data_IF_714218177204
#
_entry.id   IF_714218177204
#
_cell.length_a   1.000
_cell.length_b   1.000
_cell.length_c   1.000
_cell.angle_alpha   90.00
_cell.angle_beta   90.00
_cell.angle_gamma   90.00
#
_symmetry.space_group_name_H-M   'P 1'
#
loop_
_entity.id
_entity.type
_entity.pdbx_description
1 polymer ?
#
# COMPACT_ATOMS: atom_id res chain seq x y z
N UNK A 1 6.08 -5.72 25.68
CA UNK A 1 5.27 -6.28 24.64
C UNK A 1 4.27 -7.07 25.34
N UNK A 2 2.61 -6.78 24.93
CA UNK A 2 1.78 -6.74 25.34
C UNK A 2 1.23 -8.65 25.75
N UNK A 3 0.94 -9.42 26.27
CA UNK A 3 0.94 -10.49 26.65
C UNK A 3 0.27 -11.29 25.54
N UNK A 4 -1.13 -10.24 25.38
CA UNK A 4 -2.24 -10.48 24.03
C UNK A 4 -1.14 -10.76 23.04
N UNK A 5 -0.12 -9.90 22.29
CA UNK A 5 0.02 -10.00 20.95
C UNK A 5 1.41 -11.94 20.63
N UNK A 6 1.83 -11.78 21.88
CA UNK A 6 2.54 -13.38 21.87
C UNK A 6 1.47 -14.23 22.05
N UNK A 7 0.38 -14.34 22.37
CA UNK A 7 -0.36 -15.18 22.74
C UNK A 7 -0.85 -15.46 20.77
N UNK A 8 -1.36 -14.20 20.66
CA UNK A 8 -1.65 -13.88 18.74
C UNK A 8 -0.60 -14.43 17.92
N UNK A 9 0.85 -14.31 18.28
CA UNK A 9 1.77 -14.85 17.46
C UNK A 9 2.44 -16.54 17.47
N UNK A 10 2.18 -17.01 18.91
CA UNK A 10 2.21 -18.43 19.16
C UNK A 10 0.86 -19.02 18.55
N UNK A 11 -0.33 -18.71 18.26
CA UNK A 11 -1.17 -19.17 18.29
C UNK A 11 -1.54 -19.13 16.39
N UNK A 12 -1.11 -17.97 15.63
CA UNK A 12 -0.20 -18.17 14.06
C UNK A 12 0.86 -19.03 14.05
N UNK A 13 1.91 -18.69 14.83
CA UNK A 13 2.49 -19.61 14.30
C UNK A 13 2.63 -21.10 14.18
N UNK A 14 1.45 -21.58 15.17
CA UNK A 14 1.04 -22.86 15.38
C UNK A 14 -0.57 -22.98 14.39
N UNK A 15 -0.53 -22.26 13.38
CA UNK A 15 -2.00 -22.04 12.95
C UNK A 15 -3.12 -22.84 13.33
N UNK A 16 -3.66 -21.91 14.47
CA UNK A 16 -4.06 -23.10 15.41
C UNK A 16 -6.15 -22.84 14.93
N UNK A 17 -6.32 -23.88 14.76
CA UNK A 17 -7.85 -23.76 13.77
C UNK A 17 -8.68 -22.64 14.58
N UNK A 18 -9.28 -21.49 13.69
CA UNK A 18 -10.03 -20.64 14.13
C UNK A 18 -8.93 -19.06 14.63
N UNK A 19 -7.71 -19.38 15.16
CA UNK A 19 -7.05 -18.18 15.01
C UNK A 19 -6.02 -17.43 14.37
N UNK A 20 -6.88 -17.37 12.90
CA UNK A 20 -6.47 -16.22 11.89
C UNK A 20 -6.45 -14.54 11.40
N UNK A 21 -6.28 -14.41 12.87
CA UNK A 21 -6.20 -12.47 13.14
C UNK A 21 -5.80 -11.94 12.35
N UNK A 22 -4.57 -12.15 11.29
CA UNK A 22 -4.07 -12.15 10.30
C UNK A 22 -4.65 -12.09 9.44
N UNK A 23 -5.72 -12.69 8.83
CA UNK A 23 -6.63 -12.85 7.35
C UNK A 23 -6.65 -11.46 6.78
N UNK A 24 -6.97 -10.46 7.66
CA UNK A 24 -7.09 -8.68 7.20
C UNK A 24 -6.18 -8.25 7.90
N UNK A 25 -6.15 -6.92 7.87
CA UNK A 25 -5.12 -5.82 7.98
C UNK A 25 -4.40 -4.90 6.70
N UNK A 26 -4.55 -3.54 7.39
CA UNK A 26 -3.67 -2.63 6.57
C UNK A 26 -2.09 -3.24 5.82
N UNK A 27 -2.45 -4.30 5.02
CA UNK A 27 -1.10 -4.82 3.89
C UNK A 27 -1.57 -4.26 2.77
N UNK A 28 -2.38 -3.39 2.07
CA UNK A 28 -2.22 -2.97 1.16
C UNK A 28 -1.28 -1.39 1.13
N UNK A 29 -0.72 -1.12 0.45
CA UNK A 29 0.02 0.02 0.14
C UNK A 29 -0.54 1.34 -0.23
N UNK A 30 0.04 2.29 0.03
CA UNK A 30 -1.08 3.60 -0.06
C UNK A 30 -0.14 3.86 -1.34
N UNK A 31 0.52 3.19 -1.87
CA UNK A 31 1.20 4.24 -3.26
C UNK A 31 2.26 2.82 -3.95
N UNK A 32 1.81 2.03 -5.61
CA UNK A 32 2.35 1.07 -5.36
C UNK A 32 3.02 1.65 -7.17
N UNK A 33 2.75 3.37 -7.63
CA UNK A 33 3.04 3.44 -9.06
C UNK A 33 4.93 3.85 -9.20
N UNK A 34 5.45 3.36 -10.25
CA UNK A 34 7.15 3.47 -10.70
C UNK A 34 7.53 2.38 -9.91
N UNK A 35 6.89 1.27 -9.41
CA UNK A 35 7.74 0.18 -9.04
C UNK A 35 8.61 -0.66 -9.81
N UNK A 36 9.58 -1.27 -9.73
CA UNK A 36 10.00 -2.64 -10.39
C UNK A 36 9.10 -3.68 -10.68
N UNK A 37 8.36 -3.85 -9.88
CA UNK A 37 7.55 -5.04 -9.99
C UNK A 37 6.51 -4.59 -11.22
N UNK A 38 6.23 -3.79 -11.45
CA UNK A 38 5.73 -3.11 -12.47
C UNK A 38 6.20 -2.34 -14.25
N UNK A 39 7.51 -2.61 -14.01
CA UNK A 39 8.70 -2.20 -15.09
C UNK A 39 8.22 -3.43 -16.23
N UNK A 40 7.80 -2.58 -17.22
CA UNK A 40 7.96 -3.45 -18.45
C UNK A 40 8.77 -2.22 -19.49
N UNK A 41 9.26 -1.61 -19.34
CA UNK A 41 10.61 -0.68 -20.05
C UNK A 41 10.90 -1.69 -20.63
N UNK A 42 11.86 -1.76 -21.70
CA UNK A 42 13.05 -2.25 -22.60
C UNK A 42 14.45 -1.57 -21.53
N UNK A 43 14.77 -0.62 -21.10
CA UNK A 43 15.51 0.25 -20.89
C UNK A 43 15.54 -0.51 -18.50
N UNK A 44 15.04 -0.65 -18.65
CA UNK A 44 14.93 -1.22 -17.21
C UNK A 44 14.53 -0.06 -15.83
N UNK A 45 14.06 1.23 -16.79
CA UNK A 45 13.69 2.32 -15.94
C UNK A 45 12.27 2.73 -15.21
N UNK A 46 11.92 1.76 -14.48
CA UNK A 46 10.51 1.90 -13.79
C UNK A 46 9.93 2.81 -13.52
N UNK A 47 10.82 3.82 -13.04
CA UNK A 47 10.44 5.21 -12.47
C UNK A 47 9.61 6.06 -13.58
N UNK A 48 10.12 5.76 -14.58
CA UNK A 48 9.76 6.91 -15.80
C UNK A 48 8.62 5.90 -16.94
N UNK A 49 8.66 4.76 -16.28
CA UNK A 49 8.08 3.61 -17.23
C UNK A 49 6.53 3.79 -16.41
N UNK A 50 6.23 3.48 -15.50
CA UNK A 50 4.77 3.82 -14.75
C UNK A 50 4.38 4.90 -13.43
N UNK A 51 4.44 5.59 -14.25
CA UNK A 51 4.09 7.35 -13.72
C UNK A 51 2.32 6.88 -13.13
N UNK A 52 2.32 7.81 -12.12
CA UNK A 52 1.08 8.31 -11.29
C UNK A 52 -0.21 8.67 -12.17
N UNK A 53 0.08 9.41 -13.43
CA UNK A 53 -1.31 9.34 -14.67
C UNK A 53 -1.46 8.06 -14.88
N UNK A 54 -0.63 7.33 -15.08
CA UNK A 54 -0.85 5.64 -15.89
C UNK A 54 -1.62 5.14 -14.80
N UNK A 55 -1.24 5.04 -13.37
CA UNK A 55 -1.50 4.08 -12.03
C UNK A 55 -2.80 4.44 -11.77
N UNK A 56 -3.48 6.16 -12.31
CA UNK A 56 -5.11 6.18 -12.49
C UNK A 56 -5.74 5.32 -12.89
N UNK A 57 -5.51 4.95 -14.47
CA UNK A 57 -6.16 3.96 -15.03
C UNK A 57 -5.71 2.69 -15.88
N UNK A 58 -4.87 2.26 -14.98
CA UNK A 58 -3.92 1.01 -15.18
C UNK A 58 -4.37 -0.16 -13.87
N UNK A 59 -4.89 -0.84 -14.54
CA UNK A 59 -4.84 -2.15 -13.83
C UNK A 59 -3.39 -2.92 -13.31
N UNK A 60 -2.97 -3.06 -11.77
CA UNK A 60 -1.49 -3.63 -11.75
C UNK A 60 -1.57 -4.79 -12.31
N UNK A 61 -0.44 -5.75 -12.06
CA UNK A 61 -0.46 -7.34 -12.02
C UNK A 61 -0.03 -7.89 -10.95
N UNK A 62 0.98 -6.92 -10.39
CA UNK A 62 1.46 -7.29 -8.94
C UNK A 62 1.46 -7.10 -7.91
N UNK A 63 0.58 -6.14 -7.45
CA UNK A 63 -0.18 -5.66 -6.26
C UNK A 63 -0.81 -4.69 -6.37
N UNK A 64 -1.44 -4.12 -5.37
CA UNK A 64 -2.71 -3.10 -5.30
C UNK A 64 -2.52 -1.92 -4.67
N UNK A 65 -2.94 -0.29 -5.37
CA UNK A 65 -2.45 0.54 -3.53
C UNK A 65 -4.32 1.24 -3.16
N UNK A 66 -3.93 1.85 -2.44
CA UNK A 66 -5.31 2.33 -1.76
C UNK A 66 -5.27 3.18 -0.44
N UNK A 67 -5.52 4.50 -0.55
CA UNK A 67 -5.23 5.21 0.98
C UNK A 67 -6.28 4.68 2.15
N UNK A 68 -5.23 4.72 3.10
CA UNK A 68 -5.97 3.76 4.68
C UNK A 68 -6.73 2.96 3.88
N UNK A 69 -6.03 1.83 3.42
CA UNK A 69 -6.33 1.12 2.70
C UNK A 69 -6.26 -0.29 3.62
N UNK A 70 -7.14 -1.40 3.50
CA UNK A 70 -7.33 -2.77 4.05
C UNK A 70 -7.46 -3.58 3.56
N UNK A 71 -6.52 -4.75 3.65
CA UNK A 71 -6.72 -6.32 2.28
C UNK A 71 -7.13 -7.25 3.52
N UNK A 72 -7.26 -8.49 2.38
CA UNK A 72 -7.09 -10.13 2.84
C UNK A 72 -5.34 -9.92 2.75
N UNK A 73 -4.84 -10.92 3.87
CA UNK A 73 -3.25 -10.98 3.48
C UNK A 73 -2.72 -11.28 2.07
N UNK A 74 -3.46 -11.65 1.05
CA UNK A 74 -3.37 -12.09 -0.44
C UNK A 74 -3.55 -11.24 -1.29
N UNK A 75 -4.25 -9.73 -0.60
CA UNK A 75 -4.21 -8.69 -1.88
C UNK A 75 -5.08 -9.50 -2.51
N UNK A 76 -6.47 -9.94 -2.47
CA UNK A 76 -7.52 -10.64 -3.49
C UNK A 76 -9.01 -9.25 -3.71
N UNK A 77 -8.93 -9.18 -1.90
CA UNK A 77 -10.03 -8.23 -1.89
C UNK A 77 -9.72 -6.66 -0.95
N UNK A 78 -9.68 -5.63 -2.21
CA UNK A 78 -8.78 -4.62 -1.46
C UNK A 78 -9.68 -3.38 -1.18
N UNK A 79 -9.81 -2.81 0.10
CA UNK A 79 -10.83 -1.54 0.20
C UNK A 79 -10.00 -0.72 0.42
N UNK A 80 -10.08 0.69 0.01
CA UNK A 80 -9.55 1.82 0.52
C UNK A 80 -10.44 3.18 0.12
N UNK A 81 -10.07 4.28 1.11
CA UNK A 81 -10.76 5.73 1.01
C UNK A 81 -10.31 6.29 -0.42
N UNK A 82 -11.75 6.90 -1.25
CA UNK A 82 -11.34 7.43 -2.34
C UNK A 82 -12.10 8.71 -1.77
N UNK A 83 -11.35 10.29 -2.17
CA UNK A 83 -11.54 11.41 -1.64
C UNK A 83 -11.56 12.12 -3.08
N UNK A 84 -12.71 13.38 -3.24
CA UNK A 84 -12.57 13.90 -4.65
C UNK A 84 -12.58 15.20 -3.66
N UNK A 85 -12.62 16.41 -4.47
CA UNK A 85 -12.22 17.64 -3.70
C UNK A 85 -14.03 18.57 -4.69
N UNK A 86 -14.11 17.83 -5.61
CA UNK A 86 -15.42 18.64 -6.24
C UNK A 86 -14.33 19.53 -7.29
N UNK A 87 -13.46 19.03 -7.84
CA UNK A 87 -12.38 20.20 -8.74
C UNK A 87 -11.97 19.23 -9.67
N UNK A 88 -10.96 18.23 -9.13
CA UNK A 88 -10.31 17.78 -9.66
C UNK A 88 -11.08 16.67 -10.41
N UNK A 89 -10.97 16.24 -12.05
CA UNK A 89 -11.38 15.29 -12.92
C UNK A 89 -11.67 13.38 -12.31
N UNK A 90 -10.43 13.35 -11.20
CA UNK A 90 -10.16 12.16 -10.35
C UNK A 90 -10.55 11.75 -9.05
N UNK A 91 -10.82 10.91 -8.35
CA UNK A 91 -10.79 10.43 -6.90
C UNK A 91 -9.55 10.78 -6.40
N UNK A 92 -9.12 11.19 -5.57
CA UNK A 92 -7.94 10.71 -4.93
C UNK A 92 -7.77 9.44 -4.00
N UNK A 93 -7.58 8.10 -4.37
CA UNK A 93 -7.41 6.85 -4.37
C UNK A 93 -6.15 6.35 -3.48
N UNK A 94 -5.02 7.49 -4.15
CA UNK A 94 -3.68 6.95 -3.87
C UNK A 94 -2.94 8.25 -3.42
N UNK A 95 -1.51 8.33 -2.54
CA UNK A 95 -0.74 9.21 -2.48
C UNK A 95 -0.02 10.06 -3.73
N UNK A 96 0.21 11.35 -4.04
CA UNK A 96 0.95 12.15 -5.03
C UNK A 96 2.23 11.98 -4.35
N UNK A 97 3.18 11.31 -5.37
CA UNK A 97 4.76 11.68 -5.15
C UNK A 97 5.63 11.54 -6.29
N UNK A 98 6.76 12.13 -6.44
CA UNK A 98 7.73 12.66 -7.15
C UNK A 98 9.00 11.45 -7.05
N UNK A 99 8.92 10.92 -8.32
CA UNK A 99 10.12 9.53 -8.67
C UNK A 99 11.39 10.21 -7.84
N UNK A 100 12.24 9.40 -8.04
CA UNK A 100 13.53 9.94 -8.06
C UNK A 100 14.12 10.96 -8.54
N UNK A 101 14.14 10.96 -10.14
CA UNK A 101 14.58 12.08 -10.75
C UNK A 101 13.66 13.39 -10.74
N UNK A 102 12.47 13.37 -10.37
CA UNK A 102 11.64 14.65 -10.27
C UNK A 102 11.59 15.51 -8.79
N UNK A 103 12.32 14.30 -7.99
CA UNK A 103 12.33 15.35 -6.75
C UNK A 103 13.68 15.27 -6.12
N UNK A 104 13.27 16.65 -5.51
CA UNK A 104 14.73 17.65 -4.89
C UNK A 104 15.94 16.82 -4.40
N UNK A 105 16.03 15.41 -3.25
CA UNK A 105 16.46 15.23 -2.55
C UNK A 105 15.93 13.64 -3.06
N UNK A 106 15.62 12.99 -4.46
CA UNK A 106 15.37 11.96 -4.60
C UNK A 106 13.72 11.82 -4.24
N UNK A 107 13.12 10.17 -4.30
CA UNK A 107 11.91 10.13 -4.29
C UNK A 107 11.32 10.90 -3.24
N UNK A 108 10.17 11.01 -3.17
CA UNK A 108 9.14 12.27 -2.22
C UNK A 108 7.93 12.62 -2.41
N UNK A 109 7.16 11.45 -1.24
CA UNK A 109 5.84 11.03 -1.17
C UNK A 109 5.23 12.73 -0.43
N UNK A 110 4.63 13.48 -0.81
CA UNK A 110 4.19 14.98 -0.54
C UNK A 110 3.37 15.08 0.40
N UNK A 111 3.22 14.01 1.31
CA UNK A 111 2.71 13.54 2.55
C UNK A 111 3.27 12.96 3.68
N UNK A 112 3.23 13.94 4.70
CA UNK A 112 4.20 13.15 5.38
C UNK A 112 3.01 12.85 6.98
N UNK A 113 3.76 11.57 7.73
CA UNK A 113 2.04 10.86 8.52
C UNK A 113 2.87 9.57 8.96
N UNK A 114 2.38 8.92 9.91
CA UNK A 114 2.70 8.27 11.14
C UNK A 114 1.62 7.61 11.74
N UNK A 115 1.60 5.88 11.72
CA UNK A 115 0.79 5.06 12.13
C UNK A 115 1.05 5.43 13.74
N UNK A 116 0.32 5.86 14.53
CA UNK A 116 -0.11 6.01 16.17
C UNK A 116 -0.62 4.96 16.73
N UNK A 117 -1.32 4.15 16.09
CA UNK A 117 -2.00 2.92 16.73
C UNK A 117 -1.56 1.87 16.61
N UNK A 118 -0.70 1.67 15.19
CA UNK A 118 -0.70 -0.25 14.91
C UNK A 118 0.17 -0.57 15.61
N UNK A 119 0.35 -1.72 16.06
CA UNK A 119 0.97 -2.72 17.26
C UNK A 119 2.50 -3.08 16.07
N UNK A 120 3.30 -3.25 16.44
CA UNK A 120 4.72 -3.84 15.61
C UNK A 120 4.21 -4.89 14.65
N UNK A 121 2.94 -5.76 14.96
CA UNK A 121 2.80 -6.53 13.80
C UNK A 121 1.51 -6.58 12.82
N UNK A 122 1.24 -4.56 12.85
CA UNK A 122 0.13 -4.50 12.03
C UNK A 122 -0.82 -4.97 11.97
N UNK A 123 -1.32 -5.12 13.16
CA UNK A 123 -2.97 -5.24 13.61
C UNK A 123 -3.05 -3.86 14.77
N UNK A 124 -4.35 -3.25 14.45
CA UNK A 124 -5.35 -2.34 15.13
C UNK A 124 -5.84 -3.05 16.15
#
# INVERSE_FOLDING_TARGET
>A
MDQTELLRLAAEARREPGQNWKRWGPFLAERQWGTVREDYSADGKPWDHFSYEQAIWRAYRWGEDGLLGFTDRRCRLCFALALWNGKDPILKERLFGLSNPEGNHGEDVKEAYFYLDSTPTHSY
#
